data_IF_608137904238
#
_entry.id   IF_608137904238
#
_cell.length_a   1.000
_cell.length_b   1.000
_cell.length_c   1.000
_cell.angle_alpha   90.00
_cell.angle_beta   90.00
_cell.angle_gamma   90.00
#
_symmetry.space_group_name_H-M   'P 1'
#
loop_
_entity.id
_entity.type
_entity.pdbx_description
1 polymer ?
#
# COMPACT_ATOMS: atom_id res chain seq x y z
N UNK A 1 11.59 -11.16 3.63
CA UNK A 1 10.56 -10.74 2.94
C UNK A 1 9.89 -9.70 3.20
N UNK A 2 9.65 -9.33 3.99
CA UNK A 2 8.91 -8.23 4.66
C UNK A 2 9.59 -6.79 3.87
N UNK A 3 10.92 -6.68 4.37
CA UNK A 3 11.70 -5.48 4.09
C UNK A 3 11.65 -5.35 2.48
N UNK A 4 11.72 -6.11 2.01
CA UNK A 4 11.91 -5.93 0.20
C UNK A 4 10.68 -5.31 -0.30
N UNK A 5 9.69 -6.05 0.30
CA UNK A 5 8.25 -5.65 0.23
C UNK A 5 7.76 -4.92 0.88
N UNK A 6 7.90 -3.89 2.06
CA UNK A 6 7.79 -2.39 2.67
C UNK A 6 8.77 -1.96 1.74
N UNK A 7 10.22 -1.90 1.03
CA UNK A 7 10.28 -0.96 0.26
C UNK A 7 10.32 -0.78 -0.84
N UNK A 8 9.41 -1.97 -1.68
CA UNK A 8 8.64 -1.78 -3.31
C UNK A 8 7.29 -1.04 -2.79
N UNK A 9 6.58 -1.11 -1.90
CA UNK A 9 5.48 -0.08 -1.57
C UNK A 9 5.91 0.68 -1.06
N UNK A 10 7.02 1.27 -0.78
CA UNK A 10 7.21 2.25 -0.13
C UNK A 10 7.81 3.39 -1.56
N UNK A 11 8.20 2.68 -2.51
CA UNK A 11 8.43 3.48 -3.88
C UNK A 11 7.18 3.28 -4.51
N UNK A 12 6.43 2.43 -4.76
CA UNK A 12 4.95 3.03 -5.61
C UNK A 12 4.37 3.60 -4.53
N UNK A 13 4.20 4.12 -3.52
CA UNK A 13 3.30 5.45 -2.55
C UNK A 13 4.61 6.47 -2.94
N UNK A 14 5.19 6.74 -3.09
CA UNK A 14 6.51 8.02 -2.97
C UNK A 14 5.93 8.32 -4.85
N UNK A 15 6.33 7.47 -5.52
CA UNK A 15 6.24 7.82 -7.11
C UNK A 15 4.45 8.55 -7.34
N UNK A 16 3.50 7.93 -6.78
CA UNK A 16 2.28 8.00 -7.13
C UNK A 16 1.86 9.20 -6.23
N UNK A 17 1.85 9.27 -5.32
CA UNK A 17 1.47 10.50 -3.68
C UNK A 17 2.51 11.65 -4.39
N UNK A 18 3.55 11.47 -4.70
CA UNK A 18 4.66 12.36 -5.10
C UNK A 18 5.16 12.88 -3.55
N UNK A 19 5.52 11.88 -2.39
CA UNK A 19 5.78 12.19 -1.11
C UNK A 19 7.16 11.74 -1.07
N UNK A 20 8.20 11.77 0.17
CA UNK A 20 9.14 11.28 0.70
C UNK A 20 8.89 10.66 1.49
N UNK A 21 9.61 9.78 2.24
CA UNK A 21 9.57 8.74 3.83
C UNK A 21 9.75 9.69 4.63
N UNK A 22 10.13 10.95 4.71
CA UNK A 22 10.24 11.94 5.93
C UNK A 22 8.55 12.48 6.08
N UNK A 23 7.88 12.81 5.02
CA UNK A 23 6.29 13.03 4.82
C UNK A 23 5.71 11.51 5.97
N UNK A 24 5.78 10.57 6.29
CA UNK A 24 5.27 9.45 7.30
C UNK A 24 5.47 9.75 8.26
N UNK A 25 4.51 10.77 9.21
CA UNK A 25 4.32 11.54 10.21
C UNK A 25 4.70 10.05 11.74
N UNK A 26 3.98 8.89 11.35
CA UNK A 26 3.69 7.83 12.20
C UNK A 26 4.51 6.50 11.69
N UNK A 27 5.53 6.48 10.98
CA UNK A 27 6.22 5.65 9.79
C UNK A 27 5.23 4.71 9.23
N UNK A 28 5.52 3.59 9.06
CA UNK A 28 4.49 2.82 8.54
C UNK A 28 3.02 2.60 9.00
N UNK A 29 2.42 3.48 9.44
CA UNK A 29 1.17 3.17 10.36
C UNK A 29 0.47 4.52 10.16
N UNK A 30 1.62 5.69 9.52
CA UNK A 30 0.70 6.32 9.06
C UNK A 30 -0.61 6.36 8.18
N UNK A 31 -1.58 6.89 8.32
CA UNK A 31 -2.79 6.93 7.29
C UNK A 31 -2.76 7.82 6.03
N UNK A 32 -2.33 6.85 5.07
CA UNK A 32 -1.66 6.78 3.84
C UNK A 32 -2.80 8.34 2.97
N UNK A 33 -4.62 8.67 3.59
CA UNK A 33 -5.50 9.34 3.40
C UNK A 33 -5.01 11.03 3.55
N UNK A 34 -4.28 10.84 4.66
CA UNK A 34 -3.56 11.66 4.93
C UNK A 34 -1.90 12.22 4.33
N UNK A 35 -1.88 11.63 3.12
CA UNK A 35 -0.80 12.19 2.27
C UNK A 35 -1.49 12.30 1.08
N UNK A 36 -2.63 12.38 0.93
CA UNK A 36 -3.42 12.16 -0.59
C UNK A 36 -3.37 10.71 -1.44
N UNK A 37 -3.74 9.61 -0.30
CA UNK A 37 -4.07 8.43 -1.25
C UNK A 37 -5.73 8.43 -1.31
N UNK A 38 -5.80 8.82 -2.31
CA UNK A 38 -7.65 8.49 -2.95
C UNK A 38 -8.08 7.68 -3.94
N UNK A 39 -9.39 7.30 -4.13
CA UNK A 39 -9.10 5.92 -5.03
C UNK A 39 -8.59 6.26 -6.27
N UNK A 40 -8.75 7.33 -7.04
CA UNK A 40 -7.49 6.95 -8.42
C UNK A 40 -6.20 6.63 -8.16
N UNK A 41 -5.62 7.37 -6.64
CA UNK A 41 -4.25 6.87 -6.49
C UNK A 41 -3.76 5.79 -5.83
N UNK A 42 -5.02 4.79 -4.75
CA UNK A 42 -4.80 3.93 -4.76
C UNK A 42 -4.79 2.57 -5.58
N UNK A 43 -5.86 2.94 -7.13
CA UNK A 43 -5.65 2.64 -8.21
C UNK A 43 -4.34 2.00 -8.58
N UNK A 44 -3.86 3.26 -8.92
CA UNK A 44 -2.43 3.56 -9.57
C UNK A 44 -1.21 2.81 -8.32
N UNK A 45 -1.27 3.01 -7.46
CA UNK A 45 -0.46 1.52 -6.94
C UNK A 45 -0.96 0.35 -6.63
N UNK A 46 -2.06 -0.36 -7.15
CA UNK A 46 -2.07 -1.32 -7.22
C UNK A 46 -1.44 -2.07 -8.47
N UNK A 47 -1.60 -0.69 -9.88
CA UNK A 47 -1.03 -1.49 -10.63
C UNK A 47 0.47 -1.41 -10.62
N UNK A 48 0.91 -0.47 -10.41
CA UNK A 48 2.30 -0.59 -9.83
C UNK A 48 3.30 -1.62 -9.48
N UNK A 49 2.39 -2.31 -7.82
CA UNK A 49 2.98 -3.45 -7.51
C UNK A 49 2.11 -4.54 -8.15
N UNK A 50 1.84 -4.28 -9.24
CA UNK A 50 1.04 -5.66 -9.75
C UNK A 50 -0.51 -6.49 -9.19
N UNK A 51 -1.09 -5.90 -8.14
CA UNK A 51 -2.01 -5.94 -7.62
C UNK A 51 -2.88 -6.24 -8.41
N UNK A 52 -3.83 -7.59 -8.63
CA UNK A 52 -5.36 -7.01 -9.52
C UNK A 52 -6.29 -6.17 -8.36
N UNK A 53 -7.34 -5.09 -9.11
CA UNK A 53 -8.13 -4.69 -8.36
C UNK A 53 -9.29 -5.80 -8.29
N UNK A 54 -9.19 -6.81 -9.01
CA UNK A 54 -10.63 -7.74 -8.88
C UNK A 54 -10.18 -9.21 -7.45
N UNK A 55 -9.24 -8.88 -7.22
CA UNK A 55 -8.92 -9.71 -6.15
C UNK A 55 -9.50 -8.98 -4.55
N UNK A 56 -9.68 -9.86 -3.32
CA UNK A 56 -9.61 -9.33 -2.31
C UNK A 56 -9.01 -8.05 -1.76
N UNK A 57 -7.81 -7.84 -2.05
CA UNK A 57 -6.72 -6.82 -1.46
C UNK A 57 -6.83 -5.59 -1.02
N UNK A 58 -8.24 -5.12 -2.22
CA UNK A 58 -8.44 -3.42 -2.41
C UNK A 58 -9.42 -3.22 -1.32
N UNK A 59 -10.66 -4.49 -1.10
CA UNK A 59 -11.37 -4.61 0.20
C UNK A 59 -10.88 -5.04 1.49
N UNK A 60 -9.68 -5.70 1.77
CA UNK A 60 -8.75 -6.11 2.86
C UNK A 60 -8.14 -4.20 3.31
N UNK A 61 -7.47 -3.41 2.20
CA UNK A 61 -7.01 -2.91 2.78
C UNK A 61 -7.72 -1.27 2.98
N UNK A 62 -8.93 -1.65 2.35
CA UNK A 62 -9.94 -0.48 2.69
C UNK A 62 -9.78 0.28 4.13
N UNK A 63 -9.76 -0.70 4.87
CA UNK A 63 -9.78 -1.05 6.34
C UNK A 63 -9.13 -0.29 7.02
N UNK A 64 -7.77 -0.31 6.54
CA UNK A 64 -6.12 -0.05 6.80
C UNK A 64 -5.40 0.50 5.88
N UNK A 65 -5.50 1.91 5.54
CA UNK A 65 -4.51 2.25 4.37
C UNK A 65 -3.12 2.76 5.08
N UNK A 66 -2.46 2.10 5.52
CA UNK A 66 -1.25 2.36 6.11
C UNK A 66 0.08 1.30 5.43
N UNK A 67 1.19 1.50 5.15
CA UNK A 67 2.23 0.65 4.60
C UNK A 67 2.51 -0.58 5.85
N UNK A 68 2.12 -0.27 7.01
CA UNK A 68 2.01 -1.43 8.03
C UNK A 68 1.32 -2.67 7.44
N UNK A 69 -0.22 -1.66 6.83
CA UNK A 69 -1.48 -3.00 5.65
C UNK A 69 -1.37 -3.40 4.83
N UNK A 70 -0.28 -2.41 4.31
CA UNK A 70 0.41 -2.99 2.96
C UNK A 70 0.94 -4.38 2.94
N UNK A 71 2.31 -4.46 4.02
CA UNK A 71 3.07 -5.54 4.14
C UNK A 71 2.33 -6.45 4.90
N UNK A 72 1.09 -6.05 5.55
CA UNK A 72 0.06 -7.29 6.44
C UNK A 72 0.07 -8.02 5.24
N UNK A 73 -1.31 -7.47 4.14
CA UNK A 73 -2.27 -8.25 3.37
C UNK A 73 -1.37 -8.58 2.73
N UNK A 74 0.05 -8.38 1.79
CA UNK A 74 0.84 -8.87 0.97
C UNK A 74 1.77 -9.80 1.48
N UNK A 75 1.84 -10.12 2.60
CA UNK A 75 2.44 -11.16 3.26
C UNK A 75 1.36 -12.42 3.58
N UNK A 76 0.42 -11.99 3.49
CA UNK A 76 -0.78 -13.08 3.42
C UNK A 76 -0.18 -14.03 2.29
N UNK A 77 -0.21 -15.65 3.05
CA UNK A 77 -0.24 -16.69 1.46
C UNK A 77 -1.74 -16.18 0.99
N UNK A 78 -1.58 -16.51 -0.04
CA UNK A 78 -2.90 -16.51 -1.21
C UNK A 78 -3.34 -17.65 -0.80
N UNK A 79 -4.80 -17.21 -0.02
CA UNK A 79 -5.42 -18.57 0.46
C UNK A 79 -5.75 -19.28 -1.24
N UNK A 80 -5.14 -20.43 -1.05
CA UNK A 80 -5.47 -21.16 -2.14
C UNK A 80 -6.79 -21.10 -2.84
N UNK A 81 -7.45 -20.07 -3.80
CA UNK A 81 -8.61 -20.51 -4.28
C UNK A 81 -9.37 -21.36 -4.83
#
# INVERSE_FOLDING_TARGET
MSEALRHAILVALSEVLYVEEADFIDGDATDLRDLGLDSVRFVQVMKRLGIDRESEVPRRLADNLSVAGWVQELERPRAAS
#
